data_IF_834182045625
#
_entry.id   IF_834182045625
#
_cell.length_a   1.000
_cell.length_b   1.000
_cell.length_c   1.000
_cell.angle_alpha   90.00
_cell.angle_beta   90.00
_cell.angle_gamma   90.00
#
_symmetry.space_group_name_H-M   'P 1'
#
loop_
_entity.id
_entity.type
_entity.pdbx_description
1 polymer ?
#
# COMPACT_ATOMS: atom_id res chain seq x y z
N UNK A 1 13.85 15.07 -12.66
CA UNK A 1 12.86 15.56 -11.97
C UNK A 1 11.69 14.46 -12.34
N UNK A 2 10.58 13.21 -11.53
CA UNK A 2 10.08 12.38 -11.77
C UNK A 2 8.64 13.22 -12.24
N UNK A 3 8.37 14.00 -11.80
CA UNK A 3 7.38 14.66 -12.09
C UNK A 3 7.39 15.48 -13.43
N UNK A 4 5.77 15.52 -14.33
CA UNK A 4 6.17 16.00 -15.94
C UNK A 4 6.02 17.62 -15.85
N UNK A 5 4.78 17.74 -14.65
CA UNK A 5 4.10 19.17 -14.84
C UNK A 5 5.23 19.80 -13.97
N UNK A 6 4.87 21.50 -13.96
CA UNK A 6 5.51 22.29 -12.84
C UNK A 6 5.36 22.29 -11.76
N UNK A 7 4.07 22.20 -11.48
CA UNK A 7 3.16 22.48 -10.37
C UNK A 7 3.62 21.71 -9.97
N UNK A 8 3.45 20.22 -9.99
CA UNK A 8 3.70 19.17 -9.23
C UNK A 8 5.26 18.72 -8.97
N UNK A 9 6.20 19.67 -9.55
CA UNK A 9 7.66 19.48 -8.85
C UNK A 9 7.23 20.68 -7.97
N UNK A 10 6.64 21.81 -8.16
CA UNK A 10 6.94 22.58 -7.00
C UNK A 10 5.78 22.02 -5.61
N UNK A 11 5.01 21.31 -5.82
CA UNK A 11 3.95 20.74 -4.58
C UNK A 11 5.26 19.46 -4.39
N UNK A 12 6.12 19.02 -4.69
CA UNK A 12 6.68 18.07 -4.58
C UNK A 12 8.33 18.56 -3.59
N UNK A 13 8.49 19.56 -3.52
CA UNK A 13 9.44 20.68 -3.01
C UNK A 13 8.78 20.94 -2.01
N UNK A 14 7.31 21.87 -1.93
CA UNK A 14 6.85 22.01 -0.63
C UNK A 14 6.38 20.66 0.01
N UNK A 15 6.02 19.31 -0.12
CA UNK A 15 6.32 18.25 0.95
C UNK A 15 7.53 17.67 1.28
N UNK A 16 8.95 18.03 0.53
CA UNK A 16 10.04 17.49 0.89
C UNK A 16 10.47 19.03 2.17
N UNK A 17 9.41 19.86 1.89
CA UNK A 17 10.21 21.11 2.95
C UNK A 17 9.51 21.39 4.15
N UNK A 18 8.02 20.27 4.63
CA UNK A 18 7.16 20.11 4.83
C UNK A 18 6.64 21.14 5.01
N UNK A 19 6.31 22.24 4.10
CA UNK A 19 4.95 22.93 3.42
C UNK A 19 3.75 21.62 2.98
N UNK A 20 3.48 20.92 3.94
CA UNK A 20 2.34 19.80 3.13
C UNK A 20 0.87 20.58 2.72
N UNK A 21 0.69 21.70 3.85
CA UNK A 21 -0.56 22.64 3.47
C UNK A 21 -0.83 23.27 1.90
N UNK A 22 0.45 23.78 2.00
CA UNK A 22 1.03 24.07 0.46
C UNK A 22 0.77 23.10 -0.62
N UNK A 23 1.27 22.05 -0.72
CA UNK A 23 1.67 20.65 -1.16
C UNK A 23 0.04 20.33 -1.72
N UNK A 24 -0.91 20.07 -0.62
CA UNK A 24 -2.30 19.47 -0.72
C UNK A 24 -3.36 20.34 -1.26
N UNK A 25 -2.78 21.65 -0.90
CA UNK A 25 -3.71 22.96 -1.72
C UNK A 25 -3.54 22.73 -3.16
N UNK A 26 -2.22 22.55 -3.87
CA UNK A 26 -1.97 22.46 -5.14
C UNK A 26 -2.57 21.34 -5.82
N UNK A 27 -2.70 20.01 -5.17
CA UNK A 27 -3.24 18.98 -5.87
C UNK A 27 -4.98 19.24 -5.56
N UNK A 28 -5.67 20.06 -4.23
CA UNK A 28 -6.84 20.13 -4.47
C UNK A 28 -7.55 21.05 -5.42
N UNK A 29 -6.44 22.13 -5.46
CA UNK A 29 -7.15 22.60 -7.03
C UNK A 29 -6.62 21.83 -8.32
N UNK A 30 -6.03 21.02 -8.57
CA UNK A 30 -6.15 20.04 -9.67
C UNK A 30 -7.22 19.01 -9.49
N UNK A 31 -8.16 19.37 -8.32
CA UNK A 31 -9.60 18.34 -8.38
C UNK A 31 -8.97 16.54 -7.78
N UNK A 32 -7.60 16.45 -7.28
CA UNK A 32 -6.64 15.26 -6.88
C UNK A 32 -6.82 15.04 -5.42
N UNK A 33 -7.47 15.56 -4.70
CA UNK A 33 -7.98 15.36 -3.27
C UNK A 33 -9.29 14.99 -3.16
N UNK A 34 -9.78 13.70 -2.65
CA UNK A 34 -11.30 13.41 -2.62
C UNK A 34 -11.51 13.25 -1.19
N UNK A 35 -12.97 14.17 -0.60
CA UNK A 35 -12.99 14.00 0.60
C UNK A 35 -15.11 12.77 0.35
N UNK A 36 -14.68 12.01 1.59
CA UNK A 36 -15.94 10.78 1.19
C UNK A 36 -16.30 10.89 2.65
N UNK A 37 -17.64 10.55 2.81
CA UNK A 37 -18.36 10.91 4.72
C UNK A 37 -17.82 9.68 5.11
N UNK A 38 -17.27 8.37 4.73
CA UNK A 38 -16.53 7.45 5.53
C UNK A 38 -15.17 6.65 4.66
N UNK A 39 -14.31 6.25 5.38
CA UNK A 39 -13.05 6.08 4.98
C UNK A 39 -13.33 4.55 4.33
N UNK A 40 -14.70 3.80 4.43
CA UNK A 40 -14.89 2.98 3.57
C UNK A 40 -15.86 3.29 2.50
N UNK A 41 -16.28 4.55 2.70
CA UNK A 41 -17.26 5.08 1.20
C UNK A 41 -15.71 5.98 -0.46
N UNK A 42 -14.42 6.47 0.62
CA UNK A 42 -13.41 7.09 0.41
C UNK A 42 -12.68 5.78 -0.05
N UNK A 43 -12.34 4.55 0.17
CA UNK A 43 -12.08 3.26 -0.44
C UNK A 43 -12.65 2.88 -1.73
N UNK A 44 -14.03 2.84 -1.91
CA UNK A 44 -14.84 2.51 -2.76
C UNK A 44 -14.73 3.53 -4.01
N UNK A 45 -14.93 5.12 -3.84
CA UNK A 45 -14.78 5.41 -4.81
C UNK A 45 -12.91 5.94 -5.12
N UNK A 46 -12.20 5.42 -4.56
CA UNK A 46 -11.06 5.25 -4.80
C UNK A 46 -10.67 4.07 -5.58
N UNK A 47 -11.23 3.26 -5.46
CA UNK A 47 -10.89 1.58 -6.34
C UNK A 47 -12.13 1.97 -7.64
N UNK A 48 -12.83 2.99 -7.60
CA UNK A 48 -13.77 3.39 -8.68
C UNK A 48 -13.09 4.30 -10.13
N UNK A 49 -12.21 4.85 -9.11
CA UNK A 49 -11.46 5.86 -10.29
C UNK A 49 -10.69 4.98 -10.76
N UNK A 50 -9.94 4.44 -9.71
CA UNK A 50 -8.56 3.51 -10.25
C UNK A 50 -9.13 2.87 -11.85
N UNK A 51 -10.13 2.09 -11.13
CA UNK A 51 -10.68 1.70 -12.55
C UNK A 51 -11.03 2.00 -14.28
N UNK A 52 -11.53 3.63 -13.79
CA UNK A 52 -12.02 4.10 -14.38
C UNK A 52 -10.47 4.39 -15.86
N UNK A 53 -9.21 4.58 -14.67
CA UNK A 53 -8.04 5.25 -15.19
C UNK A 53 -7.42 4.49 -15.71
N UNK A 54 -7.40 3.03 -15.62
CA UNK A 54 -7.26 1.78 -15.66
C UNK A 54 -7.68 1.52 -17.25
N UNK A 55 -9.24 1.88 -17.04
CA UNK A 55 -9.85 1.62 -18.99
C UNK A 55 -9.45 2.68 -19.44
N UNK A 56 -9.10 4.01 -19.34
CA UNK A 56 -8.88 5.27 -19.63
C UNK A 56 -7.37 4.85 -20.79
N UNK A 57 -6.79 4.58 -19.66
CA UNK A 57 -4.92 4.36 -20.48
C UNK A 57 -4.28 2.99 -19.86
N UNK A 58 -4.75 2.17 -20.31
CA UNK A 58 -4.44 0.93 -20.01
C UNK A 58 -2.92 0.53 -19.49
N UNK A 59 -1.90 0.71 -20.55
CA UNK A 59 -0.67 0.80 -20.19
C UNK A 59 -0.19 1.83 -19.69
N UNK A 60 0.03 2.56 -18.97
CA UNK A 60 0.11 3.81 -17.63
C UNK A 60 0.23 3.13 -16.68
N UNK A 61 1.37 2.65 -15.76
CA UNK A 61 1.35 1.96 -14.77
C UNK A 61 1.28 2.69 -13.45
N UNK A 62 0.34 1.83 -12.98
CA UNK A 62 -0.51 1.88 -11.48
C UNK A 62 -0.29 1.64 -10.28
N UNK A 63 -0.69 2.33 -8.37
CA UNK A 63 -0.55 1.52 -8.01
C UNK A 63 -1.43 2.29 -6.87
N UNK A 64 -2.09 1.46 -6.03
CA UNK A 64 -3.03 1.80 -4.75
C UNK A 64 -1.94 1.88 -3.26
N UNK A 65 -1.92 3.48 -3.15
CA UNK A 65 -0.73 3.32 -1.59
C UNK A 65 -1.70 3.38 -0.30
N UNK A 66 -1.78 3.02 0.91
CA UNK A 66 -1.55 2.98 2.08
C UNK A 66 -0.77 2.79 3.39
N UNK A 67 -1.70 3.11 4.21
CA UNK A 67 -0.52 2.76 6.10
C UNK A 67 -0.41 1.81 5.85
N UNK A 68 -1.73 0.86 6.31
CA UNK A 68 -1.66 -0.54 6.92
C UNK A 68 -1.89 -1.87 6.00
N UNK A 69 -1.10 -3.05 6.58
CA UNK A 69 -1.74 -4.55 5.75
C UNK A 69 -3.39 -4.62 5.65
N UNK A 70 -4.25 -3.94 6.53
CA UNK A 70 -5.30 -4.36 6.29
C UNK A 70 -6.11 -3.64 5.33
N UNK A 71 -5.91 -2.30 5.35
CA UNK A 71 -5.87 -1.63 4.27
C UNK A 71 -5.86 -2.48 2.68
N UNK A 72 -4.38 -2.63 2.50
CA UNK A 72 -4.18 -3.50 1.57
C UNK A 72 -4.79 -4.34 1.17
N UNK A 73 -4.88 -5.40 2.28
CA UNK A 73 -5.63 -6.46 2.09
C UNK A 73 -7.12 -5.91 0.94
N UNK A 74 -7.78 -5.32 1.90
CA UNK A 74 -9.33 -4.43 1.53
C UNK A 74 -9.22 -4.12 -0.04
N UNK A 75 -7.95 -3.31 -0.16
CA UNK A 75 -7.92 -2.27 -1.59
C UNK A 75 -7.64 -3.28 -2.61
N UNK A 76 -6.84 -4.68 -2.00
CA UNK A 76 -6.85 -5.35 -3.38
C UNK A 76 -7.76 -6.06 -3.83
N UNK A 77 -8.40 -6.90 -2.36
CA UNK A 77 -10.32 -7.65 -2.97
C UNK A 77 -10.75 -6.68 -3.94
N UNK A 78 -10.94 -5.41 -3.15
CA UNK A 78 -12.04 -4.44 -4.05
C UNK A 78 -11.31 -4.09 -5.05
N UNK A 79 -10.25 -4.06 -5.44
CA UNK A 79 -9.61 -3.56 -7.21
C UNK A 79 -9.39 -4.73 -8.18
N UNK A 80 -9.62 -5.97 -7.43
CA UNK A 80 -9.60 -7.23 -7.91
C UNK A 80 -11.30 -7.64 -8.64
N UNK A 81 -12.13 -7.55 -7.50
CA UNK A 81 -13.61 -7.37 -7.57
C UNK A 81 -14.05 -6.72 -9.16
N UNK A 82 -13.15 -5.43 -8.97
CA UNK A 82 -13.61 -4.69 -10.27
C UNK A 82 -13.06 -5.46 -11.79
N UNK A 83 -12.17 -5.82 -11.50
CA UNK A 83 -11.07 -6.51 -12.98
C UNK A 83 -12.31 -7.85 -13.00
N UNK A 84 -12.71 -8.73 -11.94
CA UNK A 84 -13.64 -9.75 -12.43
C UNK A 84 -14.74 -9.29 -12.71
N UNK A 85 -15.67 -8.31 -12.28
CA UNK A 85 -16.93 -7.61 -13.71
C UNK A 85 -16.98 -7.08 -14.39
N UNK A 86 -15.44 -6.57 -14.78
CA UNK A 86 -14.83 -5.89 -16.09
C UNK A 86 -14.94 -7.40 -17.22
N UNK A 87 -14.83 -8.84 -16.58
CA UNK A 87 -14.06 -9.82 -17.58
C UNK A 87 -12.31 -9.82 -17.99
N UNK A 88 -12.09 -9.15 -17.12
CA UNK A 88 -10.64 -8.56 -17.42
C UNK A 88 -9.19 -9.80 -16.52
N UNK A 89 -10.30 -10.91 -16.17
CA UNK A 89 -9.16 -11.92 -15.68
C UNK A 89 -9.96 -13.48 -16.33
N UNK A 90 -8.86 -14.03 -16.39
CA UNK A 90 -8.83 -15.37 -16.62
C UNK A 90 -9.46 -16.37 -15.65
N UNK A 91 -9.77 -17.73 -15.76
CA UNK A 91 -10.14 -18.57 -14.67
C UNK A 91 -9.17 -18.68 -13.66
N UNK A 92 -9.48 -19.09 -12.34
CA UNK A 92 -9.37 -18.70 -11.11
C UNK A 92 -8.56 -20.02 -10.79
N UNK A 93 -7.51 -19.75 -10.46
CA UNK A 93 -6.47 -20.94 -9.60
C UNK A 93 -6.39 -20.75 -8.32
N UNK A 94 -6.77 -21.62 -7.34
CA UNK A 94 -6.06 -21.29 -6.21
C UNK A 94 -4.29 -21.89 -6.19
N UNK A 95 -4.03 -21.12 -5.34
CA UNK A 95 -2.17 -21.25 -5.26
C UNK A 95 -2.19 -21.18 -3.48
N UNK A 96 -1.01 -22.49 -3.53
CA UNK A 96 -0.28 -22.35 -1.80
C UNK A 96 0.51 -21.23 -1.86
N UNK A 97 0.10 -20.07 -1.23
CA UNK A 97 1.26 -18.75 -1.31
C UNK A 97 2.17 -18.96 0.69
N UNK A 98 2.92 -18.17 0.48
CA UNK A 98 3.74 -18.37 2.01
C UNK A 98 2.64 -17.93 3.09
N UNK A 99 1.64 -17.06 2.54
CA UNK A 99 0.72 -16.30 3.62
C UNK A 99 -0.44 -17.27 3.36
N UNK A 100 -0.57 -18.21 2.95
CA UNK A 100 -1.87 -19.07 3.22
C UNK A 100 -2.51 -18.97 1.66
N UNK A 101 -3.38 -19.80 0.94
CA UNK A 101 -3.83 -20.29 -0.20
C UNK A 101 -4.56 -18.51 -0.50
N UNK A 102 -4.70 -18.64 -1.89
CA UNK A 102 -4.86 -17.34 -2.48
C UNK A 102 -5.46 -17.98 -4.34
N UNK A 103 -6.25 -17.29 -4.50
CA UNK A 103 -6.87 -17.54 -6.04
C UNK A 103 -5.77 -16.35 -6.56
N UNK A 104 -5.31 -16.49 -8.03
CA UNK A 104 -4.66 -15.90 -8.82
C UNK A 104 -5.80 -16.27 -9.86
N UNK A 105 -5.45 -15.53 -11.38
CA UNK A 105 -6.25 -14.95 -12.97
C UNK A 105 -5.22 -14.76 -13.62
N UNK A 106 -5.11 -15.47 -14.79
CA UNK A 106 -4.54 -14.48 -15.78
C UNK A 106 -5.00 -13.16 -15.55
N UNK A 107 -4.14 -11.74 -16.29
CA UNK A 107 -4.38 -10.64 -16.31
C UNK A 107 -4.39 -10.20 -14.47
N UNK A 108 -4.48 -10.80 -13.54
CA UNK A 108 -4.15 -10.27 -12.40
C UNK A 108 -2.90 -9.33 -12.21
N UNK A 109 -2.62 -8.33 -11.32
CA UNK A 109 -1.14 -7.30 -10.68
C UNK A 109 -1.29 -8.39 -9.84
N UNK A 110 0.08 -8.15 -9.81
CA UNK A 110 0.78 -9.04 -8.49
C UNK A 110 2.19 -8.68 -7.72
N UNK A 111 2.66 -8.56 -7.20
CA UNK A 111 3.72 -8.64 -6.28
C UNK A 111 4.75 -9.49 -5.59
N UNK A 112 5.94 -9.03 -5.91
CA UNK A 112 6.79 -10.48 -5.47
C UNK A 112 7.07 -9.87 -4.35
N UNK A 113 7.31 -10.53 -2.79
CA UNK A 113 7.63 -10.29 -1.94
C UNK A 113 9.34 -11.03 -1.08
N UNK A 114 9.65 -11.37 -2.17
CA UNK A 114 11.34 -11.87 -1.89
C UNK A 114 11.89 -11.87 -2.95
N UNK A 115 13.13 -11.11 -2.59
CA UNK A 115 14.26 -11.30 -3.63
C UNK A 115 14.31 -12.68 -4.15
N UNK A 116 14.54 -12.79 -5.83
CA UNK A 116 15.34 -14.18 -6.02
C UNK A 116 16.13 -13.81 -7.29
N UNK A 117 17.36 -14.17 -7.03
CA UNK A 117 18.42 -13.98 -7.41
C UNK A 117 18.42 -15.05 -8.97
N UNK A 118 17.90 -15.96 -9.21
CA UNK A 118 17.98 -17.14 -10.07
C UNK A 118 16.96 -15.98 -11.50
N UNK A 119 15.46 -15.61 -10.64
CA UNK A 119 14.56 -15.08 -11.59
C UNK A 119 15.39 -13.78 -11.73
N UNK A 120 16.13 -12.74 -11.53
CA UNK A 120 16.27 -11.77 -11.42
C UNK A 120 14.95 -10.55 -10.83
N UNK A 121 14.19 -10.92 -9.90
CA UNK A 121 13.36 -10.13 -9.10
C UNK A 121 13.40 -9.85 -7.39
N UNK A 122 13.37 -9.02 -7.67
CA UNK A 122 13.11 -7.81 -5.84
C UNK A 122 11.98 -7.69 -5.22
N UNK A 123 11.93 -8.04 -3.83
CA UNK A 123 10.97 -7.58 -2.99
C UNK A 123 10.18 -6.59 -3.71
N UNK A 124 9.31 -6.22 -3.65
CA UNK A 124 8.59 -5.30 -4.46
C UNK A 124 8.05 -5.31 -5.85
N UNK A 125 8.75 -5.55 -6.65
CA UNK A 125 8.66 -6.34 -8.26
C UNK A 125 7.14 -6.45 -8.35
N UNK A 126 6.58 -5.54 -9.38
CA UNK A 126 5.31 -5.66 -9.92
C UNK A 126 4.90 -6.29 -10.86
N UNK A 127 4.14 -7.19 -11.16
CA UNK A 127 3.92 -7.57 -13.10
C UNK A 127 2.75 -7.36 -13.09
N UNK A 128 2.05 -8.44 -14.06
CA UNK A 128 0.76 -8.62 -14.67
C UNK A 128 1.08 -10.48 -14.70
N UNK A 129 0.24 -11.10 -14.39
CA UNK A 129 0.13 -12.88 -14.48
C UNK A 129 -0.78 -13.00 -15.98
N UNK A 130 0.50 -13.50 -16.72
CA UNK A 130 0.38 -13.77 -18.24
C UNK A 130 -0.66 -15.36 -17.87
N UNK A 131 0.62 -16.21 -17.23
CA UNK A 131 -0.36 -17.53 -17.01
C UNK A 131 -0.24 -18.34 -15.72
N UNK A 132 -1.40 -18.84 -14.84
CA UNK A 132 -1.50 -18.97 -13.79
C UNK A 132 -1.84 -20.84 -13.72
N UNK A 133 -1.01 -21.73 -13.24
CA UNK A 133 -1.71 -23.00 -12.88
C UNK A 133 -1.28 -23.32 -11.14
N UNK A 134 -1.95 -24.85 -11.29
CA UNK A 134 -1.71 -24.68 -9.64
C UNK A 134 0.12 -25.59 -9.61
N UNK A 135 1.12 -25.24 -10.15
CA UNK A 135 2.17 -25.69 -10.09
C UNK A 135 3.36 -24.50 -10.47
N UNK A 136 2.64 -23.83 -11.71
CA UNK A 136 3.55 -22.56 -11.87
C UNK A 136 2.71 -21.77 -12.30
N UNK A 137 3.22 -20.54 -12.87
CA UNK A 137 3.49 -19.19 -12.64
C UNK A 137 4.11 -18.28 -13.93
N UNK A 138 3.45 -18.18 -14.52
CA UNK A 138 4.43 -17.10 -15.55
C UNK A 138 3.80 -15.68 -15.89
N UNK A 139 4.53 -14.38 -15.64
CA UNK A 139 4.35 -13.01 -15.40
C UNK A 139 4.97 -12.54 -15.92
N UNK A 140 4.46 -11.04 -16.57
CA UNK A 140 5.30 -10.43 -16.89
C UNK A 140 5.26 -8.83 -16.31
N UNK A 141 6.96 -8.78 -15.84
CA UNK A 141 7.56 -7.59 -14.87
C UNK A 141 7.03 -6.18 -15.26
N UNK A 142 7.20 -4.93 -14.63
CA UNK A 142 6.91 -4.19 -14.64
C UNK A 142 8.06 -3.31 -16.07
N UNK A 143 9.44 -3.75 -16.13
CA UNK A 143 10.76 -3.47 -16.36
C UNK A 143 10.52 -4.48 -17.90
N UNK A 144 9.58 -5.27 -18.49
CA UNK A 144 8.91 -5.76 -19.61
C UNK A 144 9.78 -7.00 -20.07
N UNK A 145 10.48 -7.51 -18.81
CA UNK A 145 10.82 -9.11 -18.22
C UNK A 145 9.78 -9.92 -18.76
N UNK A 146 9.62 -11.37 -19.59
CA UNK A 146 8.67 -12.60 -18.91
C UNK A 146 9.56 -13.35 -18.02
N UNK A 147 9.17 -13.77 -16.97
CA UNK A 147 9.51 -14.66 -15.58
C UNK A 147 8.55 -15.77 -15.40
N UNK A 148 8.88 -16.98 -15.63
CA UNK A 148 8.24 -18.07 -15.36
C UNK A 148 9.07 -18.87 -14.19
N UNK A 149 8.16 -19.47 -13.29
CA UNK A 149 8.68 -19.86 -11.98
C UNK A 149 8.00 -21.04 -11.32
N UNK A 150 8.22 -22.12 -11.03
CA UNK A 150 7.51 -23.23 -9.87
C UNK A 150 7.50 -22.80 -9.09
N UNK A 151 5.89 -22.70 -8.35
CA UNK A 151 5.05 -22.55 -7.19
C UNK A 151 6.57 -23.28 -6.37
N UNK A 152 6.54 -24.19 -6.13
CA UNK A 152 7.73 -25.37 -5.18
C UNK A 152 8.70 -24.41 -4.42
N UNK A 153 9.61 -23.99 -5.61
CA UNK A 153 10.38 -23.14 -5.73
C UNK A 153 10.43 -21.62 -5.24
N UNK A 154 9.24 -20.94 -5.47
CA UNK A 154 9.06 -19.55 -4.76
C UNK A 154 7.45 -19.39 -4.98
N UNK A 155 7.13 -19.46 -3.56
CA UNK A 155 5.69 -19.14 -3.12
C UNK A 155 5.12 -17.78 -2.41
N UNK A 156 6.62 -16.58 -2.62
CA UNK A 156 6.20 -15.23 -2.19
C UNK A 156 5.80 -14.26 -2.97
N UNK A 157 4.49 -14.52 -2.84
CA UNK A 157 3.59 -13.58 -4.02
C UNK A 157 2.53 -13.18 -3.49
N UNK A 158 1.88 -11.96 -3.54
CA UNK A 158 0.46 -11.43 -3.35
C UNK A 158 -0.19 -10.35 -4.26
N UNK A 159 -0.87 -10.19 -4.58
CA UNK A 159 -2.22 -9.15 -5.12
C UNK A 159 -1.27 -7.65 -5.30
N UNK A 160 -1.17 -7.46 -6.38
CA UNK A 160 -0.21 -6.00 -6.52
C UNK A 160 -0.92 -4.75 -6.64
N UNK A 161 -2.31 -4.46 -6.78
CA UNK A 161 -3.05 -3.43 -6.91
C UNK A 161 -2.63 -2.59 -5.84
N UNK A 162 -2.98 -2.82 -4.63
CA UNK A 162 -2.24 -2.28 -3.44
C UNK A 162 -0.91 -2.43 -2.80
N UNK A 163 -0.47 -1.61 -2.36
CA UNK A 163 0.46 -1.87 -1.14
C UNK A 163 0.99 -0.76 -0.40
N UNK A 164 1.32 -1.37 0.76
CA UNK A 164 2.09 0.28 1.92
C UNK A 164 3.45 0.71 1.86
N UNK A 165 3.14 2.43 1.80
CA UNK A 165 3.83 3.20 1.53
C UNK A 165 5.30 3.15 1.59
N UNK A 166 5.42 2.28 2.33
CA UNK A 166 7.02 1.39 3.35
C UNK A 166 7.11 0.98 2.06
N UNK A 167 6.20 0.14 1.51
CA UNK A 167 6.62 -0.86 0.56
C UNK A 167 6.40 -0.55 -1.27
N UNK A 168 6.33 0.68 -1.09
CA UNK A 168 6.54 1.79 -2.61
C UNK A 168 7.83 2.94 -2.43
N UNK A 169 8.92 2.51 -1.22
CA UNK A 169 10.16 3.61 -1.39
C UNK A 169 10.91 3.10 -2.76
N UNK A 170 11.33 4.08 -3.51
CA UNK A 170 12.03 3.83 -4.44
C UNK A 170 11.10 3.73 -5.77
N UNK A 171 9.87 3.38 -5.44
CA UNK A 171 9.01 2.84 -6.87
C UNK A 171 8.98 4.39 -7.45
N UNK A 172 8.10 3.93 -8.65
CA UNK A 172 8.00 5.57 -9.50
C UNK A 172 7.15 4.64 -10.52
N UNK A 173 5.71 5.42 -10.31
CA UNK A 173 4.66 4.70 -11.33
C UNK A 173 4.58 5.96 -12.21
N UNK A 174 3.71 6.00 -13.08
CA UNK A 174 2.82 6.86 -13.94
C UNK A 174 1.81 7.32 -12.53
N UNK A 175 0.95 6.66 -12.27
CA UNK A 175 -0.64 6.53 -11.51
C UNK A 175 -0.68 6.42 -10.43
N UNK A 176 -0.94 7.06 -9.31
CA UNK A 176 -0.88 6.72 -7.96
C UNK A 176 -2.57 6.86 -7.48
N UNK A 177 -3.16 6.36 -6.50
CA UNK A 177 -4.01 6.50 -5.50
C UNK A 177 -3.53 6.30 -4.42
N UNK A 178 -4.11 7.55 -3.32
CA UNK A 178 -3.31 7.32 -2.06
C UNK A 178 -4.74 6.85 -1.16
N UNK A 179 -5.15 6.21 -0.39
CA UNK A 179 -5.86 6.13 0.86
C UNK A 179 -5.23 6.95 1.97
N UNK A 180 -5.82 8.16 2.30
CA UNK A 180 -4.99 8.94 3.64
C UNK A 180 -5.37 8.14 4.58
N UNK A 181 -5.29 7.51 5.97
CA UNK A 181 -5.28 7.22 6.78
C UNK A 181 -5.02 7.92 8.14
N UNK A 182 -5.71 8.23 9.66
CA UNK A 182 -5.08 8.25 10.83
C UNK A 182 -3.57 8.16 11.56
N UNK A 183 -2.77 6.94 10.57
CA UNK A 183 -1.75 6.32 11.01
C UNK A 183 -0.65 6.67 9.68
N UNK A 184 -1.03 7.83 9.38
CA UNK A 184 -0.03 8.72 8.48
C UNK A 184 1.08 9.51 9.18
N UNK A 185 1.96 9.89 8.69
CA UNK A 185 2.65 10.74 9.04
C UNK A 185 3.43 11.62 7.84
N UNK A 186 4.49 12.68 8.46
CA UNK A 186 4.86 13.31 7.11
C UNK A 186 5.94 12.62 6.30
N UNK A 187 6.86 11.15 6.94
CA UNK A 187 7.62 10.58 6.01
C UNK A 187 6.70 9.91 5.05
N UNK A 188 5.50 9.28 5.26
CA UNK A 188 4.80 8.78 4.97
C UNK A 188 3.61 9.12 3.88
N UNK A 189 3.80 10.81 4.11
CA UNK A 189 2.80 12.02 3.16
C UNK A 189 4.00 11.77 2.03
N UNK A 190 5.20 12.42 2.31
CA UNK A 190 6.17 12.71 1.66
C UNK A 190 6.00 11.43 0.52
N UNK A 191 6.12 10.07 1.14
CA UNK A 191 7.00 9.18 -0.02
C UNK A 191 5.09 8.76 -0.63
N UNK A 192 4.28 8.69 -0.19
CA UNK A 192 2.88 8.38 -1.15
C UNK A 192 2.51 9.18 -2.24
N UNK A 193 3.04 10.71 -1.39
CA UNK A 193 2.32 11.79 -2.95
C UNK A 193 3.58 12.13 -4.06
N UNK A 194 4.28 11.37 -3.65
CA UNK A 194 5.64 11.68 -4.65
C UNK A 194 5.28 10.69 -5.65
N UNK A 195 5.45 9.46 -5.56
CA UNK A 195 5.39 8.12 -6.25
C UNK A 195 5.43 8.27 -8.20
N UNK A 196 4.44 9.22 -8.29
CA UNK A 196 4.23 9.21 -9.42
C UNK A 196 4.59 10.09 -10.34
N UNK A 197 4.56 10.14 -11.85
CA UNK A 197 5.20 10.81 -13.03
C UNK A 197 4.30 12.04 -13.40
N UNK A 198 2.97 11.60 -13.56
CA UNK A 198 1.43 12.00 -14.20
C UNK A 198 0.87 12.33 -13.11
N UNK A 199 0.38 11.94 -12.26
CA UNK A 199 -1.02 12.15 -11.80
C UNK A 199 -1.56 11.57 -10.57
N UNK A 200 -1.48 11.73 -9.71
CA UNK A 200 -2.07 11.30 -7.72
C UNK A 200 -3.44 11.98 -7.45
N UNK A 201 -4.71 10.64 -7.23
CA UNK A 201 -5.33 11.22 -6.71
C UNK A 201 -4.93 10.54 -4.97
N UNK A 202 -5.51 11.52 -4.36
CA UNK A 202 -5.75 11.23 -2.69
C UNK A 202 -6.97 11.21 -2.26
N UNK A 203 -7.54 10.03 -1.23
CA UNK A 203 -8.94 9.41 -0.71
C UNK A 203 -8.83 10.04 0.68
N UNK A 204 -9.63 10.50 1.36
CA UNK A 204 -9.99 10.39 3.10
C UNK A 204 -11.65 10.48 3.01
N UNK A 205 -11.63 9.92 4.23
CA UNK A 205 -13.18 10.03 4.43
C UNK A 205 -13.22 10.59 6.19
N UNK A 206 -14.09 11.67 6.11
CA UNK A 206 -14.94 12.25 7.51
C UNK A 206 -14.40 11.82 8.68
N UNK A 207 -15.05 10.40 8.76
CA UNK A 207 -14.54 9.77 9.97
C UNK A 207 -13.45 9.80 10.95
N UNK A 208 -12.46 9.35 9.67
CA UNK A 208 -11.14 9.91 9.90
C UNK A 208 -10.38 10.63 10.17
N UNK A 209 -10.86 11.78 9.37
CA UNK A 209 -10.81 13.30 9.02
C UNK A 209 -11.96 14.30 9.16
N UNK A 210 -11.81 14.61 10.53
CA UNK A 210 -13.01 15.52 10.27
C UNK A 210 -13.32 17.02 9.78
N UNK A 211 -11.90 17.13 9.83
CA UNK A 211 -11.48 18.56 8.68
C UNK A 211 -10.45 18.69 8.39
N UNK A 212 -10.22 19.66 7.11
CA UNK A 212 -9.17 19.98 6.92
C UNK A 212 -7.84 20.41 7.38
N UNK A 213 -7.74 20.82 8.42
CA UNK A 213 -6.88 21.03 9.40
C UNK A 213 -6.25 19.61 9.57
N UNK A 214 -7.67 18.86 10.64
CA UNK A 214 -6.75 17.18 11.05
C UNK A 214 -6.37 16.54 10.02
N UNK A 215 -6.49 16.94 8.84
CA UNK A 215 -5.74 15.73 7.62
C UNK A 215 -4.30 16.77 7.17
N UNK A 216 -4.49 17.69 7.44
CA UNK A 216 -3.15 18.58 7.33
C UNK A 216 -2.10 18.65 8.64
N UNK A 217 -3.09 18.28 9.88
CA UNK A 217 -1.62 17.83 10.77
C UNK A 217 -1.59 16.38 11.04
N UNK A 218 -2.39 15.23 10.48
CA UNK A 218 -1.87 14.09 10.74
C UNK A 218 -0.66 14.10 9.63
N UNK A 219 -0.89 14.65 8.30
CA UNK A 219 0.36 14.56 7.41
C UNK A 219 1.35 15.37 7.51
N UNK A 220 1.67 16.29 8.60
CA UNK A 220 2.67 16.85 8.93
C UNK A 220 3.10 16.56 10.06
N UNK A 221 2.56 15.72 10.55
CA UNK A 221 3.08 14.86 12.19
C UNK A 221 4.36 14.26 11.54
N UNK A 222 5.43 14.77 12.68
CA UNK A 222 6.99 13.79 12.72
C UNK A 222 6.90 13.08 13.75
N UNK A 223 6.71 12.01 13.84
CA UNK A 223 6.05 10.65 14.42
C UNK A 223 8.28 10.23 14.98
N UNK A 224 8.58 11.05 14.18
CA UNK A 224 10.07 10.20 14.53
C UNK A 224 10.98 11.00 15.56
N UNK A 225 10.07 12.26 15.73
CA UNK A 225 10.50 13.36 16.75
C UNK A 225 9.64 12.90 18.10
N UNK A 226 8.28 12.54 17.93
CA UNK A 226 7.39 12.20 18.85
C UNK A 226 8.08 11.16 19.56
N UNK A 227 7.93 9.83 19.35
CA UNK A 227 9.21 8.37 19.82
C UNK A 227 10.35 8.97 20.38
N UNK A 228 11.03 10.10 20.06
CA UNK A 228 12.41 10.37 21.01
C UNK A 228 11.89 10.86 22.39
N UNK A 229 10.98 11.55 22.31
CA UNK A 229 10.30 12.25 23.31
C UNK A 229 10.01 11.34 24.24
N UNK A 230 9.17 10.56 23.36
CA UNK A 230 8.54 9.67 23.95
C UNK A 230 9.32 8.59 25.03
N UNK A 231 10.94 8.48 24.66
CA UNK A 231 11.72 7.51 25.30
C UNK A 231 12.54 7.80 26.45
N UNK A 232 12.41 8.96 26.48
CA UNK A 232 12.29 9.51 28.27
C UNK A 232 11.56 9.35 29.39
N UNK A 233 10.09 8.82 29.08
CA UNK A 233 9.36 8.25 30.12
C UNK A 233 9.19 7.28 29.73
N UNK A 234 9.35 5.96 28.56
CA UNK A 234 8.31 4.65 29.12
C UNK A 234 9.48 3.66 29.20
N UNK A 235 9.23 3.15 29.72
CA UNK A 235 9.61 1.43 30.58
C UNK A 235 9.71 0.53 29.42
N UNK A 236 11.35 0.33 28.41
CA UNK A 236 11.37 -0.72 27.81
C UNK A 236 10.64 -1.90 27.57
N UNK A 237 10.00 -2.36 28.75
CA UNK A 237 9.32 -3.83 28.51
C UNK A 237 8.43 -3.50 27.74
N UNK A 238 7.99 -2.44 27.47
CA UNK A 238 6.32 -2.43 27.43
C UNK A 238 6.35 -1.92 25.37
N UNK A 239 7.38 -1.75 25.15
CA UNK A 239 7.62 -1.27 23.32
C UNK A 239 8.08 -2.52 22.83
N UNK A 240 8.21 -3.86 23.66
CA UNK A 240 8.63 -4.99 22.98
C UNK A 240 7.48 -5.81 22.93
N UNK A 241 6.15 -5.79 23.77
CA UNK A 241 5.04 -6.85 23.51
C UNK A 241 4.34 -6.01 22.49
N UNK A 242 4.08 -4.61 22.37
CA UNK A 242 3.49 -4.21 20.89
C UNK A 242 3.89 -4.75 19.81
N UNK A 243 5.03 -4.96 19.61
CA UNK A 243 5.58 -5.44 17.96
C UNK A 243 5.30 -6.67 17.77
N UNK A 244 4.63 -7.44 18.84
CA UNK A 244 4.47 -8.96 18.24
C UNK A 244 2.76 -9.21 18.29
N UNK A 245 2.21 -8.85 18.87
CA UNK A 245 0.69 -8.96 19.27
C UNK A 245 0.40 -9.95 20.32
N UNK A 246 1.27 -10.13 21.32
CA UNK A 246 1.21 -10.99 22.15
C UNK A 246 -0.26 -10.41 23.44
N UNK A 247 -1.26 -11.17 23.58
CA UNK A 247 -2.57 -10.86 24.53
C UNK A 247 -2.19 -10.96 25.34
N UNK A 248 -2.78 -9.85 27.00
CA UNK A 248 -2.66 -9.68 28.08
C UNK A 248 -2.69 -11.10 28.89
N UNK A 249 -3.79 -11.55 28.57
CA UNK A 249 -4.03 -12.98 28.94
C UNK A 249 -3.12 -14.23 28.76
N UNK A 250 -2.14 -14.21 27.80
CA UNK A 250 -1.31 -15.35 27.70
C UNK A 250 -0.12 -14.80 28.74
N UNK A 251 0.15 -13.64 29.50
CA UNK A 251 0.83 -13.45 30.52
C UNK A 251 0.82 -13.93 31.49
N UNK A 252 -0.66 -13.74 32.57
CA UNK A 252 -0.62 -14.45 33.30
C UNK A 252 -0.92 -15.53 33.47
N UNK A 253 -1.53 -16.50 32.46
CA UNK A 253 -0.87 -18.37 32.14
C UNK A 253 0.58 -18.39 32.71
N UNK A 254 1.52 -17.47 31.42
CA UNK A 254 2.80 -17.97 32.05
C UNK A 254 3.53 -17.74 33.34
N UNK A 255 3.05 -16.65 34.23
CA UNK A 255 3.42 -15.95 35.63
C UNK A 255 2.84 -16.96 36.22
N UNK A 256 1.17 -17.41 36.30
CA UNK A 256 1.11 -18.36 37.61
C UNK A 256 1.91 -19.59 37.16
N UNK A 257 2.35 -20.01 36.08
CA UNK A 257 2.72 -21.17 36.43
C UNK A 257 4.13 -21.40 37.02
N UNK A 258 4.70 -20.27 36.78
CA UNK A 258 6.30 -19.91 36.85
C UNK A 258 6.42 -19.38 39.07
N UNK A 259 5.58 -18.82 39.39
CA UNK A 259 4.95 -18.94 40.61
C UNK A 259 4.35 -19.56 41.12
N UNK A 260 3.66 -20.78 41.04
CA UNK A 260 3.60 -22.23 42.08
C UNK A 260 3.79 -23.51 41.26
N UNK A 261 5.00 -23.91 41.50
CA UNK A 261 5.01 -25.60 41.23
C UNK A 261 4.28 -26.07 42.28
N UNK A 262 3.66 -27.28 42.19
CA UNK A 262 3.28 -28.11 42.92
C UNK A 262 4.41 -28.58 44.09
#
# INVERSE_FOLDING_TARGET
>A
RRQREDWQRDATRDLATGKIGAAIGAYEAQGMVHQAASRDEARSDLVARWDRDRQAEPRASRIILTHTNDEVRALNQAARERMRAAAALGDEVQVGVERGARNFASGDRFMFLRNERGLGVKNGTLGVIEEVTTQSMTVQTDDGRSVSFDLKDYAHIDHGYAATIHKAQGMTVDRTHVLATPGMDVHGSYVALTRHRDGMDMHYGSDDFATRERLLRTLSRDRAKDMVSDYDQIDPAQTFAERRGITFRQRVAEIVRRILPE
#
